data_IF_870857840016
#
_entry.id   IF_870857840016
#
_cell.length_a   1.000
_cell.length_b   1.000
_cell.length_c   1.000
_cell.angle_alpha   90.00
_cell.angle_beta   90.00
_cell.angle_gamma   90.00
#
_symmetry.space_group_name_H-M   'P 1'
#
loop_
_entity.id
_entity.type
_entity.pdbx_description
1 polymer ?
#
# COMPACT_ATOMS: atom_id res chain seq x y z
N UNK A 1 -22.96 -21.44 11.59
CA UNK A 1 -23.22 -20.09 11.24
C UNK A 1 -22.19 -19.99 10.15
N UNK A 2 -22.31 -20.18 9.00
CA UNK A 2 -21.59 -19.97 7.47
C UNK A 2 -20.76 -18.59 7.88
N UNK A 3 -19.39 -17.97 8.20
CA UNK A 3 -18.99 -16.98 7.75
C UNK A 3 -18.29 -17.29 5.61
N UNK A 4 -19.68 -17.25 4.89
CA UNK A 4 -18.90 -16.83 3.97
C UNK A 4 -18.64 -15.59 3.69
N UNK A 5 -16.67 -15.44 4.31
CA UNK A 5 -16.71 -14.29 3.66
C UNK A 5 -16.00 -14.41 2.16
N UNK A 6 -17.61 -13.00 1.95
CA UNK A 6 -17.37 -12.92 0.43
C UNK A 6 -15.85 -12.57 0.29
N UNK A 7 -14.43 -13.27 0.13
CA UNK A 7 -13.41 -12.70 -0.72
C UNK A 7 -14.34 -12.00 -2.48
N UNK A 8 -14.47 -10.69 -2.35
CA UNK A 8 -14.53 -10.12 -3.37
C UNK A 8 -13.00 -10.29 -3.59
N UNK A 9 -12.77 -10.51 -4.82
CA UNK A 9 -11.30 -10.95 -5.20
C UNK A 9 -11.14 -9.30 -6.28
N UNK A 10 -11.34 -8.60 -5.85
CA UNK A 10 -10.89 -7.37 -6.43
C UNK A 10 -9.50 -7.99 -6.64
N UNK A 11 -8.79 -8.13 -7.45
CA UNK A 11 -7.56 -8.22 -7.77
C UNK A 11 -6.99 -7.00 -7.05
N UNK A 12 -6.95 -7.30 -5.76
CA UNK A 12 -5.87 -5.88 -4.80
C UNK A 12 -4.81 -5.73 -4.76
N UNK A 13 -4.11 -5.29 -6.11
CA UNK A 13 -2.54 -5.31 -6.04
C UNK A 13 -2.07 -5.13 -4.93
N UNK A 14 -1.28 -6.34 -3.75
CA UNK A 14 -1.40 -6.08 -2.66
C UNK A 14 0.64 -5.57 -2.50
N UNK A 15 1.11 -4.41 -2.05
CA UNK A 15 2.30 -4.18 -1.74
C UNK A 15 3.02 -5.53 -0.42
N UNK A 16 4.37 -6.13 -1.63
CA UNK A 16 4.93 -7.05 -0.53
C UNK A 16 6.25 -6.81 -0.07
N UNK A 17 5.92 -5.68 1.40
CA UNK A 17 7.06 -5.25 1.96
C UNK A 17 8.18 -6.01 2.66
N UNK A 18 8.36 -7.34 2.13
CA UNK A 18 9.41 -7.94 1.64
C UNK A 18 10.69 -7.65 0.72
N UNK A 19 9.38 -7.70 -0.50
CA UNK A 19 9.84 -7.72 -2.38
C UNK A 19 10.67 -6.16 -1.99
N UNK A 20 12.19 -6.06 -1.87
CA UNK A 20 12.61 -4.70 -2.06
C UNK A 20 12.51 -4.14 -3.71
N UNK A 21 12.46 -4.89 -5.03
CA UNK A 21 12.31 -4.71 -6.08
C UNK A 21 10.89 -3.65 -6.05
N UNK A 22 9.69 -4.18 -5.18
CA UNK A 22 8.17 -3.91 -5.27
C UNK A 22 8.18 -2.58 -4.87
N UNK A 23 8.99 -2.72 -3.91
CA UNK A 23 8.71 -1.21 -2.88
C UNK A 23 9.74 -0.25 -3.34
N UNK A 24 10.69 -0.66 -4.49
CA UNK A 24 11.69 0.53 -5.30
C UNK A 24 10.19 1.13 -6.36
N UNK A 25 9.56 -0.13 -7.06
CA UNK A 25 8.73 0.79 -7.45
C UNK A 25 7.85 1.14 -7.93
N UNK A 26 7.18 1.19 -6.46
CA UNK A 26 6.29 2.25 -5.69
C UNK A 26 6.92 3.04 -5.10
N UNK A 27 7.98 3.18 -4.60
CA UNK A 27 8.83 4.59 -4.10
C UNK A 27 9.11 5.53 -5.03
N UNK A 28 9.21 5.00 -6.54
CA UNK A 28 9.17 5.61 -7.54
C UNK A 28 8.29 6.14 -7.79
N UNK A 29 7.45 5.63 -8.37
CA UNK A 29 6.16 5.74 -8.49
C UNK A 29 5.17 7.01 -8.31
N UNK A 30 5.56 6.63 -6.95
CA UNK A 30 4.57 7.55 -5.78
C UNK A 30 5.56 8.86 -5.07
N UNK A 31 7.20 8.96 -5.45
CA UNK A 31 7.81 10.12 -4.84
C UNK A 31 8.00 10.34 -3.41
N UNK A 32 7.72 8.73 -3.09
CA UNK A 32 8.31 7.95 -1.56
C UNK A 32 9.16 7.45 -1.33
N UNK A 33 9.51 7.52 0.06
CA UNK A 33 10.65 6.36 0.38
C UNK A 33 10.51 5.01 0.77
N UNK A 34 11.17 4.13 0.57
CA UNK A 34 10.86 3.05 0.88
C UNK A 34 10.19 2.70 2.67
N UNK A 35 10.87 3.31 3.10
CA UNK A 35 10.42 3.23 4.72
C UNK A 35 9.08 3.81 4.78
N UNK A 36 8.29 4.80 3.89
CA UNK A 36 7.18 6.35 3.95
C UNK A 36 5.96 4.38 3.65
N UNK A 37 6.59 3.75 3.00
CA UNK A 37 5.46 2.56 2.33
C UNK A 37 5.21 1.60 3.29
N UNK A 38 6.54 1.39 3.70
CA UNK A 38 6.43 0.40 4.79
C UNK A 38 5.49 0.74 5.78
N UNK A 39 5.90 2.10 6.87
CA UNK A 39 5.11 2.83 7.75
C UNK A 39 3.81 2.90 7.37
N UNK A 40 3.40 3.22 6.31
CA UNK A 40 2.28 3.16 5.79
C UNK A 40 1.70 2.18 5.45
N UNK A 41 2.01 0.98 5.26
CA UNK A 41 1.48 -0.50 5.48
C UNK A 41 0.94 -0.58 6.85
N UNK A 42 1.94 -0.31 8.02
CA UNK A 42 2.48 -0.74 9.32
C UNK A 42 0.76 0.15 9.40
N UNK A 43 0.48 1.23 9.53
CA UNK A 43 0.20 2.30 9.85
C UNK A 43 -1.09 2.03 9.88
N UNK A 44 -1.44 1.50 8.02
CA UNK A 44 -3.38 1.38 7.68
C UNK A 44 -3.66 -0.14 8.32
N UNK A 45 -2.70 -0.80 8.09
CA UNK A 45 -2.93 -2.37 8.89
C UNK A 45 -2.77 -3.09 7.70
N UNK A 46 -3.05 -3.27 6.48
CA UNK A 46 -3.75 -3.22 5.00
C UNK A 46 -2.33 -3.24 4.34
N UNK A 47 -1.90 -4.25 3.41
CA UNK A 47 -0.66 -4.34 2.62
C UNK A 47 -1.38 -3.74 1.27
N UNK A 48 -2.90 -3.35 0.88
CA UNK A 48 -3.78 -2.94 0.03
C UNK A 48 -3.31 -1.36 -1.26
N UNK A 49 -2.59 -1.75 -2.00
CA UNK A 49 -1.93 -0.38 -3.11
C UNK A 49 -3.01 0.43 -2.66
N UNK A 50 -4.04 0.65 -3.25
CA UNK A 50 -5.10 1.45 -2.42
C UNK A 50 -5.17 2.02 -1.13
N UNK A 51 -5.22 1.66 -0.79
CA UNK A 51 -5.27 1.56 1.11
C UNK A 51 -4.03 2.71 1.34
N UNK A 52 -2.77 1.96 1.11
CA UNK A 52 -1.89 2.72 1.56
C UNK A 52 -1.22 3.54 0.30
N UNK A 53 -2.02 3.94 -0.67
CA UNK A 53 -1.81 5.03 -1.48
C UNK A 53 -2.72 6.46 -1.04
N UNK A 54 -4.08 5.48 -0.60
CA UNK A 54 -5.19 6.60 0.28
C UNK A 54 -4.76 7.52 1.45
N UNK A 55 -3.79 6.03 2.41
CA UNK A 55 -3.21 7.03 3.62
C UNK A 55 -2.22 7.42 3.42
N UNK A 56 -1.46 7.62 2.34
CA UNK A 56 0.01 8.41 2.01
C UNK A 56 -0.64 9.40 1.07
N UNK A 57 -2.02 9.75 0.78
CA UNK A 57 -2.20 10.81 0.09
C UNK A 57 -3.32 11.77 1.37
N UNK A 58 -4.07 11.11 2.50
CA UNK A 58 -3.89 11.81 3.23
C UNK A 58 -3.19 12.51 4.21
N UNK A 59 -2.40 11.86 4.36
CA UNK A 59 -0.66 12.22 4.99
C UNK A 59 0.31 13.42 4.23
N UNK A 60 -0.61 13.92 2.78
CA UNK A 60 0.07 14.89 2.25
C UNK A 60 1.49 14.32 2.06
N UNK A 61 1.39 13.42 2.46
CA UNK A 61 3.13 12.69 1.85
C UNK A 61 3.66 12.33 0.57
N UNK A 62 2.45 12.59 -0.75
CA UNK A 62 2.87 12.32 -1.90
C UNK A 62 3.29 13.27 -2.56
N UNK A 63 5.02 13.30 -3.32
CA UNK A 63 4.95 14.61 -4.17
C UNK A 63 4.89 14.03 -5.14
N UNK A 64 4.22 14.59 -6.02
CA UNK A 64 3.09 14.73 -7.72
C UNK A 64 4.29 16.27 -7.84
N UNK A 65 5.74 15.94 -8.75
CA UNK A 65 5.97 16.77 -8.66
C UNK A 65 6.22 16.97 -10.34
#
# INVERSE_FOLDING_TARGET
MNRHKSYKKTDKDLISVFAEDELNYWALKWGVSKETIKSAVKASGCNSVSKVFTHLMNANKLKFS
#
